data_IF_917341101460
#
_entry.id   IF_917341101460
#
_cell.length_a   1.000
_cell.length_b   1.000
_cell.length_c   1.000
_cell.angle_alpha   90.00
_cell.angle_beta   90.00
_cell.angle_gamma   90.00
#
_symmetry.space_group_name_H-M   'P 1'
#
loop_
_entity.id
_entity.type
_entity.pdbx_description
1 polymer ?
#
# COMPACT_ATOMS: atom_id res chain seq x y z
N UNK A 1 1.29 -2.60 -5.19
CA UNK A 1 1.40 -2.79 -3.89
C UNK A 1 0.16 -2.73 -2.89
N UNK A 2 -0.77 -3.55 -2.62
CA UNK A 2 -1.35 -3.70 -1.34
C UNK A 2 -1.20 -2.63 -0.73
N UNK A 3 -2.20 -1.35 -0.09
CA UNK A 3 -2.16 -0.65 0.82
C UNK A 3 -3.32 -0.50 1.47
N UNK A 4 -3.68 0.32 3.18
CA UNK A 4 -4.83 0.43 3.69
C UNK A 4 -6.00 -0.33 3.35
N UNK A 5 -6.35 0.30 2.53
CA UNK A 5 -7.36 0.42 1.49
C UNK A 5 -7.71 -1.04 1.09
N UNK A 6 -6.59 -1.67 0.53
CA UNK A 6 -6.85 -3.20 -0.29
C UNK A 6 -6.65 -4.07 0.66
N UNK A 7 -6.00 -3.69 2.40
CA UNK A 7 -5.16 -4.94 3.01
C UNK A 7 -6.81 -5.02 4.32
N UNK A 8 -7.54 -3.74 4.69
CA UNK A 8 -9.00 -3.78 5.04
C UNK A 8 -9.84 -4.50 4.23
N UNK A 9 -10.61 -4.57 2.87
CA UNK A 9 -11.04 -5.35 2.48
C UNK A 9 -10.88 -6.72 2.29
N UNK A 10 -9.27 -7.35 2.26
CA UNK A 10 -8.75 -8.49 2.67
C UNK A 10 -8.91 -9.19 4.06
N UNK A 11 -9.03 -8.32 5.17
CA UNK A 11 -9.07 -8.75 6.24
C UNK A 11 -10.74 -8.53 6.50
N UNK A 12 -11.22 -7.88 5.92
CA UNK A 12 -13.03 -7.95 5.70
C UNK A 12 -12.96 -8.98 5.43
N UNK A 13 -13.07 -9.36 4.22
CA UNK A 13 -13.62 -11.27 3.21
C UNK A 13 -12.76 -11.79 4.36
N UNK A 14 -11.82 -11.91 4.75
CA UNK A 14 -11.48 -13.04 5.77
C UNK A 14 -12.05 -13.47 6.92
N UNK A 15 -12.33 -12.10 7.51
CA UNK A 15 -13.33 -12.48 8.83
C UNK A 15 -14.53 -13.07 8.63
N UNK A 16 -15.15 -13.74 7.38
CA UNK A 16 -16.49 -14.04 6.83
C UNK A 16 -16.23 -15.53 6.85
N UNK A 17 -14.89 -15.83 6.31
CA UNK A 17 -14.42 -17.24 6.04
C UNK A 17 -13.55 -17.53 7.22
N UNK A 18 -13.03 -17.60 7.62
CA UNK A 18 -11.90 -17.73 8.52
C UNK A 18 -11.73 -17.28 9.92
N UNK A 19 -12.59 -16.55 10.47
CA UNK A 19 -12.41 -16.37 12.01
C UNK A 19 -13.54 -17.24 12.84
N UNK A 20 -13.04 -18.07 13.66
CA UNK A 20 -13.42 -19.05 14.52
C UNK A 20 -13.40 -20.48 13.92
N UNK A 21 -12.59 -20.16 12.92
CA UNK A 21 -12.46 -22.11 11.62
C UNK A 21 -10.91 -22.42 12.39
N UNK A 22 -10.88 -23.48 12.19
CA UNK A 22 -9.28 -23.76 12.43
C UNK A 22 -8.41 -24.18 11.42
N UNK A 23 -7.37 -23.80 11.29
CA UNK A 23 -6.19 -24.12 10.48
C UNK A 23 -5.97 -25.58 10.02
N UNK A 24 -6.49 -26.15 9.23
CA UNK A 24 -6.26 -27.20 9.48
C UNK A 24 -4.81 -28.01 8.64
N UNK A 25 -4.34 -26.90 8.10
CA UNK A 25 -2.77 -27.59 7.51
C UNK A 25 -2.12 -26.24 6.88
N UNK A 26 -1.08 -25.63 6.59
CA UNK A 26 0.27 -24.75 5.86
C UNK A 26 0.95 -25.32 5.12
N UNK A 27 0.62 -25.19 3.82
CA UNK A 27 1.59 -25.32 2.65
C UNK A 27 2.72 -24.76 2.17
N UNK A 28 3.61 -24.70 2.05
CA UNK A 28 4.14 -23.41 1.57
C UNK A 28 5.48 -24.43 0.60
N UNK A 29 5.08 -23.58 -1.13
CA UNK A 29 5.98 -24.19 -1.73
C UNK A 29 6.93 -23.45 -2.12
N UNK A 30 7.55 -22.04 -1.63
CA UNK A 30 8.36 -21.56 -1.56
C UNK A 30 8.76 -21.43 -0.47
N UNK A 31 10.04 -21.86 0.12
CA UNK A 31 10.73 -21.54 1.68
C UNK A 31 11.67 -20.01 2.05
N UNK A 32 11.67 -19.35 0.73
CA UNK A 32 12.11 -17.87 0.66
C UNK A 32 11.26 -17.00 1.38
N UNK A 33 9.50 -17.59 1.38
CA UNK A 33 8.20 -16.88 1.87
C UNK A 33 8.42 -16.62 3.84
N UNK A 34 8.95 -18.19 4.14
CA UNK A 34 9.16 -17.44 5.48
C UNK A 34 10.13 -17.04 5.95
N UNK A 35 10.26 -16.21 7.33
CA UNK A 35 11.11 -15.19 7.71
C UNK A 35 11.63 -15.82 8.86
N UNK A 36 10.59 -16.43 9.50
CA UNK A 36 11.02 -16.95 10.86
C UNK A 36 11.13 -18.55 10.91
N UNK A 37 11.89 -18.74 11.95
CA UNK A 37 12.30 -20.31 12.20
C UNK A 37 11.45 -20.75 13.70
N UNK A 38 11.30 -20.05 14.19
CA UNK A 38 10.88 -19.68 15.99
C UNK A 38 9.65 -18.83 16.00
N UNK A 39 8.56 -19.57 15.98
CA UNK A 39 7.71 -20.39 16.27
C UNK A 39 7.58 -21.34 14.91
N UNK A 40 7.98 -22.66 14.63
CA UNK A 40 7.60 -23.53 13.42
C UNK A 40 6.65 -22.88 13.21
N UNK A 41 6.31 -23.30 11.36
CA UNK A 41 4.90 -22.67 11.01
C UNK A 41 3.97 -24.09 10.99
N UNK A 42 4.50 -25.03 11.67
CA UNK A 42 3.71 -26.16 11.96
C UNK A 42 2.76 -26.13 12.90
N UNK A 43 2.98 -25.29 13.98
CA UNK A 43 2.62 -25.09 15.21
C UNK A 43 1.72 -23.72 15.32
N UNK A 44 1.06 -23.56 13.98
CA UNK A 44 -0.15 -22.95 13.50
C UNK A 44 -0.93 -23.56 13.09
N UNK A 45 -0.44 -24.73 12.51
CA UNK A 45 -1.68 -26.36 12.61
C UNK A 45 -2.77 -26.24 13.34
N UNK A 46 -3.96 -26.78 13.21
CA UNK A 46 -4.65 -27.50 14.06
C UNK A 46 -5.59 -26.37 15.25
N UNK A 47 -4.63 -24.87 15.09
CA UNK A 47 -5.17 -23.78 16.03
C UNK A 47 -6.23 -23.11 15.40
N UNK A 48 -7.12 -22.79 15.87
CA UNK A 48 -8.39 -21.64 16.04
C UNK A 48 -8.02 -20.35 15.56
N UNK A 49 -8.69 -19.89 14.74
CA UNK A 49 -8.42 -17.82 13.88
C UNK A 49 -9.14 -17.43 15.44
N UNK A 50 -8.69 -16.63 15.87
CA UNK A 50 -9.08 -16.04 17.29
C UNK A 50 -9.16 -14.23 16.50
N UNK A 51 -8.49 -14.22 15.97
CA UNK A 51 -8.46 -12.95 15.23
C UNK A 51 -7.95 -12.38 14.12
N UNK A 52 -8.07 -11.19 13.88
CA UNK A 52 -7.43 -10.66 12.43
C UNK A 52 -7.28 -9.18 12.37
N UNK A 53 -5.81 -8.98 12.18
CA UNK A 53 -5.75 -7.35 12.44
C UNK A 53 -4.80 -6.66 11.25
N UNK A 54 -4.93 -5.33 11.19
CA UNK A 54 -3.88 -4.78 9.98
C UNK A 54 -2.98 -4.70 10.79
N UNK A 55 -1.29 -4.70 10.39
CA UNK A 55 -0.72 -4.04 10.92
C UNK A 55 0.18 -3.12 9.78
N UNK A 56 0.09 -2.26 9.80
CA UNK A 56 0.52 -1.29 8.10
C UNK A 56 -0.08 -1.87 7.16
N UNK A 57 0.68 -2.21 5.90
CA UNK A 57 0.25 -3.10 5.29
C UNK A 57 0.67 -4.67 5.01
N UNK A 58 0.42 -5.23 6.34
CA UNK A 58 0.35 -6.54 6.94
C UNK A 58 -1.06 -6.86 6.83
N UNK A 59 -1.39 -8.39 6.76
CA UNK A 59 -2.46 -9.04 7.30
C UNK A 59 -1.45 -9.78 8.76
N UNK A 60 -2.59 -9.85 9.58
CA UNK A 60 -2.18 -10.57 10.78
C UNK A 60 -3.37 -11.64 11.03
N UNK A 61 -3.20 -13.12 11.06
CA UNK A 61 -3.98 -14.08 11.75
C UNK A 61 -3.72 -14.32 12.96
N UNK A 62 -4.51 -13.94 14.08
CA UNK A 62 -4.21 -14.45 15.43
C UNK A 62 -4.91 -16.00 15.94
N UNK A 63 -3.98 -16.55 16.05
CA UNK A 63 -4.51 -18.17 16.08
C UNK A 63 -4.13 -18.73 17.77
N UNK A 64 -5.17 -19.67 18.45
CA UNK A 64 -5.54 -20.05 19.54
C UNK A 64 -5.62 -19.10 20.23
N UNK A 65 -6.21 -19.25 21.92
CA UNK A 65 -6.32 -18.56 22.94
C UNK A 65 -5.08 -17.21 22.79
N UNK A 66 -6.10 -16.47 22.96
CA UNK A 66 -5.28 -15.04 23.46
C UNK A 66 -4.24 -14.79 22.61
N UNK A 67 -4.26 -14.99 21.17
CA UNK A 67 -3.61 -15.55 19.82
C UNK A 67 -2.38 -15.65 19.98
N UNK A 68 -2.31 -17.26 20.95
CA UNK A 68 -0.41 -17.66 21.11
C UNK A 68 0.54 -17.47 19.83
N UNK A 69 0.14 -17.75 18.73
CA UNK A 69 0.72 -17.33 17.30
C UNK A 69 0.26 -16.78 16.38
N UNK A 70 0.96 -15.44 15.82
CA UNK A 70 0.59 -14.81 14.51
C UNK A 70 1.03 -15.17 13.49
N UNK A 71 0.27 -15.71 12.19
CA UNK A 71 0.61 -15.01 10.71
C UNK A 71 0.90 -14.37 10.28
N UNK A 72 1.85 -13.47 10.23
CA UNK A 72 1.73 -12.17 9.67
C UNK A 72 2.06 -12.06 8.10
N UNK A 73 1.64 -12.09 7.86
CA UNK A 73 1.78 -11.76 5.63
C UNK A 73 1.47 -10.39 5.28
N UNK A 74 2.77 -10.19 4.92
CA UNK A 74 2.98 -9.30 3.76
C UNK A 74 3.10 -9.34 2.40
N UNK A 75 1.70 -9.14 1.51
CA UNK A 75 2.09 -9.35 -0.05
C UNK A 75 3.47 -8.56 -0.44
N UNK A 76 3.50 -7.37 -0.08
CA UNK A 76 4.66 -6.37 -0.66
C UNK A 76 3.66 -6.62 -2.25
N UNK A 77 4.63 -6.17 -3.67
CA UNK A 77 4.29 -5.13 -4.90
C UNK A 77 3.17 -6.56 -5.51
N UNK A 78 3.53 -7.25 -5.50
CA UNK A 78 2.72 -8.29 -6.66
C UNK A 78 2.04 -9.82 -5.65
N UNK A 79 2.67 -9.81 -4.61
CA UNK A 79 1.61 -10.97 -4.16
C UNK A 79 0.22 -10.57 -4.01
N UNK A 80 -1.15 -11.78 -4.00
CA UNK A 80 -2.26 -11.77 -3.81
C UNK A 80 -2.76 -12.82 -3.27
N UNK A 81 -4.08 -12.79 -2.75
CA UNK A 81 -4.51 -13.38 -1.93
C UNK A 81 -5.75 -13.93 -2.16
N UNK A 82 -6.36 -15.33 -2.67
CA UNK A 82 -7.21 -16.21 -3.27
C UNK A 82 -8.13 -16.74 -2.20
N UNK A 83 -9.32 -17.14 -2.60
CA UNK A 83 -9.84 -18.05 -2.07
C UNK A 83 -10.50 -19.22 -2.89
N UNK A 84 -10.36 -20.29 -2.45
CA UNK A 84 -10.64 -21.47 -3.54
C UNK A 84 -11.70 -22.28 -2.33
N UNK A 85 -12.65 -22.78 -2.98
CA UNK A 85 -13.47 -23.94 -2.32
C UNK A 85 -12.95 -25.22 -2.52
N UNK A 86 -12.66 -26.26 -1.16
CA UNK A 86 -11.80 -27.44 -1.18
C UNK A 86 -10.50 -27.08 -1.33
N UNK A 87 -9.53 -28.15 -1.53
CA UNK A 87 -8.20 -28.39 -1.24
C UNK A 87 -7.57 -27.76 -2.67
N UNK A 88 -6.77 -26.85 -2.49
CA UNK A 88 -6.21 -25.90 -3.77
C UNK A 88 -5.05 -26.43 -3.81
N UNK A 89 -4.40 -26.41 -5.12
CA UNK A 89 -2.87 -27.16 -5.31
C UNK A 89 -1.99 -25.09 -5.43
N UNK A 90 -1.08 -25.34 -4.88
CA UNK A 90 -0.21 -24.66 -4.74
C UNK A 90 0.48 -24.62 -6.37
N UNK A 91 0.63 -23.70 -7.08
CA UNK A 91 1.26 -24.20 -8.10
C UNK A 91 2.75 -23.37 -8.71
N UNK A 92 3.61 -23.86 -8.90
CA UNK A 92 4.90 -22.49 -8.92
C UNK A 92 4.59 -22.44 -10.63
N UNK A 93 4.87 -21.67 -10.64
CA UNK A 93 6.22 -20.55 -10.00
C UNK A 93 5.46 -19.28 -9.40
N UNK A 94 4.24 -19.65 -9.52
CA UNK A 94 3.20 -18.07 -8.70
C UNK A 94 2.94 -18.45 -7.34
N UNK A 95 2.57 -20.01 -7.08
CA UNK A 95 2.08 -20.05 -6.15
C UNK A 95 2.68 -20.17 -4.75
N UNK A 96 2.74 -19.54 -3.96
CA UNK A 96 3.83 -19.00 -2.57
C UNK A 96 3.22 -20.19 -1.32
N UNK A 97 1.92 -20.11 -0.89
CA UNK A 97 1.91 -20.73 0.15
C UNK A 97 0.09 -21.26 -0.01
N UNK A 98 -0.28 -22.10 1.04
CA UNK A 98 -1.64 -22.41 0.94
C UNK A 98 -2.50 -22.38 2.32
N UNK A 99 -3.52 -21.66 3.09
CA UNK A 99 -3.92 -21.98 4.32
C UNK A 99 -4.91 -22.67 4.23
N UNK A 100 -5.53 -24.53 4.24
CA UNK A 100 -6.15 -25.23 4.49
C UNK A 100 -7.52 -24.91 5.80
N UNK A 101 -8.28 -24.64 5.21
CA UNK A 101 -9.41 -24.85 6.19
C UNK A 101 -10.92 -25.57 6.16
N UNK A 102 -11.73 -25.73 6.93
CA UNK A 102 -12.94 -26.84 6.27
C UNK A 102 -13.52 -25.85 5.27
N UNK A 103 -13.73 -24.58 5.59
CA UNK A 103 -15.04 -24.04 4.32
C UNK A 103 -13.61 -24.04 2.92
N UNK A 104 -12.80 -24.13 2.92
CA UNK A 104 -11.37 -23.79 1.65
C UNK A 104 -10.32 -23.40 1.66
N UNK A 105 -9.81 -22.90 0.92
CA UNK A 105 -8.16 -22.68 1.15
C UNK A 105 -7.93 -21.36 0.80
N UNK A 106 -6.98 -20.58 1.29
CA UNK A 106 -6.84 -19.22 0.80
C UNK A 106 -4.77 -19.76 0.36
N UNK A 107 -5.11 -19.56 -0.56
CA UNK A 107 -4.84 -19.57 -1.36
C UNK A 107 -3.44 -18.14 -1.31
N UNK A 108 -2.18 -18.44 -1.44
CA UNK A 108 -1.08 -16.87 -1.87
C UNK A 108 0.06 -17.53 -2.89
N UNK A 109 -0.46 -16.30 -3.81
CA UNK A 109 0.41 -16.11 -5.06
C UNK A 109 0.87 -15.17 -5.07
N UNK A 110 2.48 -15.00 -5.94
CA UNK A 110 3.32 -13.70 -6.37
C UNK A 110 3.76 -13.84 -7.72
N UNK A 111 3.56 -12.62 -8.92
CA UNK A 111 2.94 -12.54 -9.94
C UNK A 111 4.38 -12.23 -10.55
N UNK A 112 5.48 -11.58 -9.65
CA UNK A 112 6.71 -10.96 -9.84
C UNK A 112 7.76 -11.95 -9.97
N UNK A 113 8.72 -11.85 -11.13
CA UNK A 113 9.91 -12.76 -11.62
C UNK A 113 10.69 -13.05 -9.86
N UNK A 114 11.11 -11.10 -9.20
CA UNK A 114 11.21 -11.39 -8.14
C UNK A 114 10.36 -11.39 -6.67
N UNK A 115 10.68 -12.71 -6.05
CA UNK A 115 9.84 -12.82 -5.00
C UNK A 115 9.59 -12.57 -3.93
N UNK A 116 9.39 -11.55 -2.91
CA UNK A 116 9.43 -10.57 -2.26
C UNK A 116 8.20 -10.38 -0.90
N UNK A 117 7.64 -11.00 -1.12
CA UNK A 117 6.41 -11.44 -0.30
C UNK A 117 7.12 -12.12 0.88
N UNK A 118 6.54 -12.23 1.93
CA UNK A 118 7.48 -12.93 3.07
C UNK A 118 6.32 -12.86 4.38
N UNK A 119 5.83 -14.15 5.05
CA UNK A 119 5.45 -14.45 6.08
C UNK A 119 6.52 -14.68 7.35
N UNK A 120 5.97 -14.15 8.57
CA UNK A 120 6.42 -14.03 9.49
C UNK A 120 5.24 -15.09 10.84
N UNK A 121 6.08 -15.78 11.53
CA UNK A 121 5.68 -16.76 12.64
C UNK A 121 6.01 -16.26 13.95
N UNK A 122 5.10 -15.80 14.41
CA UNK A 122 5.76 -14.72 15.63
C UNK A 122 4.78 -15.46 17.07
N UNK A 123 5.16 -15.57 18.03
CA UNK A 123 4.30 -15.58 19.35
C UNK A 123 3.93 -14.76 20.37
N UNK A 124 3.11 -14.60 20.89
CA UNK A 124 1.91 -13.66 21.58
C UNK A 124 2.28 -12.42 20.58
N UNK A 125 1.71 -11.20 21.71
CA UNK A 125 1.79 -9.55 21.27
C UNK A 125 3.34 -9.19 21.06
N UNK A 126 4.04 -9.72 22.22
CA UNK A 126 5.21 -8.72 21.81
C UNK A 126 5.94 -9.10 20.57
N UNK A 127 5.73 -10.02 20.28
CA UNK A 127 6.43 -11.06 18.38
C UNK A 127 5.55 -10.21 17.33
N UNK A 128 4.48 -9.93 17.88
CA UNK A 128 3.78 -8.95 16.62
C UNK A 128 3.78 -7.44 16.49
N UNK A 129 4.15 -6.98 17.84
CA UNK A 129 4.89 -5.97 18.19
C UNK A 129 5.92 -5.54 17.72
N UNK A 130 6.76 -6.34 17.67
CA UNK A 130 8.42 -6.28 17.15
C UNK A 130 8.71 -5.87 15.75
N UNK A 131 7.29 -6.51 15.29
CA UNK A 131 7.22 -6.31 13.60
C UNK A 131 6.38 -4.93 12.80
N UNK A 132 6.05 -3.91 14.28
CA UNK A 132 5.50 -3.23 14.13
C UNK A 132 6.35 -1.65 13.75
N UNK A 133 6.73 -1.09 12.75
CA UNK A 133 7.31 0.39 12.25
C UNK A 133 7.17 0.79 13.25
N UNK A 134 6.21 1.25 13.64
CA UNK A 134 5.37 2.42 14.83
C UNK A 134 4.86 4.02 13.75
N UNK A 135 3.90 3.45 13.17
CA UNK A 135 3.73 4.83 12.28
C UNK A 135 2.23 4.88 12.48
N UNK A 136 2.05 6.33 12.78
CA UNK A 136 1.26 6.96 13.11
C UNK A 136 -0.31 6.04 12.15
N UNK A 137 -1.37 6.04 13.28
CA UNK A 137 -2.35 5.53 12.08
C UNK A 137 -3.48 6.67 12.11
N UNK A 138 -3.17 7.28 10.92
CA UNK A 138 -3.87 8.77 10.71
C UNK A 138 -5.78 8.74 10.77
N UNK A 139 -6.38 7.56 11.00
CA UNK A 139 -7.99 7.09 10.95
C UNK A 139 -7.96 7.34 12.34
N UNK A 140 -7.39 6.79 12.79
CA UNK A 140 -7.46 7.19 14.42
C UNK A 140 -7.04 8.10 15.16
N UNK A 141 -6.07 9.00 14.55
CA UNK A 141 -5.52 10.21 15.41
C UNK A 141 -6.15 11.54 15.03
N UNK A 142 -5.78 12.68 15.88
CA UNK A 142 -6.26 13.89 15.40
C UNK A 142 -4.97 14.58 14.27
N UNK A 143 -5.47 16.01 14.27
CA UNK A 143 -4.59 16.71 13.34
C UNK A 143 -3.37 17.31 14.17
N UNK A 144 -3.51 17.66 15.19
CA UNK A 144 -2.15 17.96 16.67
C UNK A 144 -1.16 16.76 15.99
N UNK A 145 -1.62 15.23 16.43
CA UNK A 145 -0.38 14.40 16.28
C UNK A 145 0.32 13.97 14.83
N UNK A 146 -0.83 14.09 14.33
CA UNK A 146 -0.53 13.89 12.83
C UNK A 146 0.40 14.97 12.18
N UNK A 147 0.21 16.58 12.75
CA UNK A 147 1.22 17.72 12.29
C UNK A 147 2.64 17.41 12.79
N UNK A 148 2.37 16.77 14.09
CA UNK A 148 3.65 16.44 14.88
C UNK A 148 4.69 15.62 14.07
N UNK A 149 4.03 13.97 13.77
CA UNK A 149 4.49 13.40 13.49
C UNK A 149 5.25 13.79 11.65
N UNK A 150 4.44 14.53 11.19
CA UNK A 150 4.53 15.18 10.06
C UNK A 150 5.67 15.80 9.59
N UNK A 151 6.35 16.47 10.54
CA UNK A 151 7.45 17.89 10.97
C UNK A 151 8.10 17.48 11.59
N UNK A 152 8.44 16.22 12.29
CA UNK A 152 9.19 15.61 13.00
C UNK A 152 10.53 15.36 12.13
N UNK A 153 10.34 15.33 11.03
CA UNK A 153 11.87 15.57 10.18
C UNK A 153 11.65 16.25 8.73
N UNK A 154 12.96 16.81 8.50
CA UNK A 154 12.12 17.67 7.30
C UNK A 154 12.76 16.63 5.79
N UNK A 155 11.27 16.08 5.03
CA UNK A 155 11.25 15.08 4.00
C UNK A 155 10.53 16.12 2.59
N UNK A 156 10.64 15.51 1.86
CA UNK A 156 9.19 15.55 0.85
C UNK A 156 8.27 14.86 1.42
N UNK A 157 7.40 15.68 1.37
CA UNK A 157 5.63 15.51 1.49
C UNK A 157 5.32 13.48 1.01
N UNK A 158 5.75 13.50 -0.31
CA UNK A 158 5.65 12.19 -0.49
C UNK A 158 6.97 10.72 -0.24
N UNK A 159 7.87 11.53 0.73
CA UNK A 159 8.59 10.44 1.42
C UNK A 159 8.02 9.96 2.76
N UNK A 160 7.21 11.46 3.16
CA UNK A 160 6.82 11.02 4.62
C UNK A 160 5.41 10.80 4.24
N UNK A 161 4.72 10.24 3.39
CA UNK A 161 3.30 9.54 3.54
C UNK A 161 3.75 8.24 3.13
N UNK A 162 4.85 7.90 2.77
CA UNK A 162 5.39 6.22 2.26
C UNK A 162 5.89 5.65 3.16
N UNK A 163 6.63 6.63 4.30
CA UNK A 163 7.56 5.50 5.27
C UNK A 163 6.60 5.36 6.29
N UNK A 164 7.04 3.99 6.79
CA UNK A 164 6.22 2.98 7.39
C UNK A 164 6.32 3.47 8.74
N UNK A 165 7.15 4.22 8.83
CA UNK A 165 7.59 4.72 10.23
C UNK A 165 6.51 6.24 10.78
N UNK A 166 6.19 6.93 9.67
CA UNK A 166 5.42 8.01 10.07
C UNK A 166 4.40 7.66 9.88
N UNK A 167 3.62 7.18 8.73
CA UNK A 167 2.52 6.74 8.88
C UNK A 167 2.09 5.27 8.48
N UNK A 168 1.00 4.73 8.99
CA UNK A 168 0.66 3.46 8.59
C UNK A 168 -0.20 3.03 7.78
N UNK A 169 0.35 2.42 6.71
CA UNK A 169 -0.76 1.55 5.84
C UNK A 169 -0.47 2.35 4.53
N UNK A 170 0.09 4.02 4.06
CA UNK A 170 -0.15 4.90 3.01
C UNK A 170 1.15 4.21 1.89
N UNK A 171 0.78 4.44 0.60
CA UNK A 171 1.83 3.52 -0.23
C UNK A 171 2.10 4.71 -1.29
N UNK A 172 2.36 3.62 -2.47
CA UNK A 172 2.78 4.67 -3.52
C UNK A 172 1.58 5.21 -4.27
N UNK A 173 0.57 4.65 -4.47
CA UNK A 173 -0.50 4.76 -4.98
C UNK A 173 -1.41 5.65 -4.20
N UNK A 174 -1.92 5.53 -3.15
CA UNK A 174 -2.88 6.31 -2.16
C UNK A 174 -1.88 7.83 -1.52
N UNK A 175 -0.55 7.83 -1.63
CA UNK A 175 -0.18 9.16 -1.83
C UNK A 175 0.14 9.82 -2.74
N UNK A 176 -0.11 9.46 -4.09
CA UNK A 176 -0.36 10.14 -5.41
C UNK A 176 -1.44 11.05 -5.40
N UNK A 177 -2.72 10.26 -4.66
CA UNK A 177 -4.48 10.57 -4.78
C UNK A 177 -4.28 11.55 -3.70
N UNK A 178 -3.99 11.39 -2.50
CA UNK A 178 -4.06 12.18 -1.32
C UNK A 178 -3.22 13.52 -1.89
N UNK A 179 -2.01 13.48 -1.86
CA UNK A 179 -1.37 14.75 -2.50
C UNK A 179 -2.21 15.50 -3.72
N UNK A 180 -2.38 15.06 -4.45
CA UNK A 180 -3.30 15.69 -5.42
C UNK A 180 -4.89 16.08 -5.19
N UNK A 181 -5.49 15.12 -4.14
CA UNK A 181 -6.47 15.51 -3.38
C UNK A 181 -6.58 17.11 -2.12
N UNK A 182 -4.99 16.89 -1.62
CA UNK A 182 -4.95 18.43 -1.06
C UNK A 182 -4.17 19.58 -1.81
N UNK A 183 -4.14 19.45 -3.25
CA UNK A 183 -3.32 20.36 -4.38
C UNK A 183 -2.06 20.53 -3.74
N UNK A 184 -0.99 19.76 -3.29
CA UNK A 184 -0.22 20.12 -2.41
C UNK A 184 1.06 19.02 -3.54
N UNK A 185 2.12 19.98 -3.67
CA UNK A 185 3.17 19.40 -4.35
C UNK A 185 4.35 18.12 -3.65
N UNK A 186 4.13 17.05 -4.40
CA UNK A 186 5.05 15.62 -3.67
C UNK A 186 6.38 16.27 -3.58
N UNK A 187 6.92 17.01 -3.84
CA UNK A 187 7.90 17.25 -3.10
C UNK A 187 8.73 18.77 -2.11
N UNK A 188 7.19 19.11 -1.40
CA UNK A 188 6.88 20.05 -0.69
C UNK A 188 7.49 19.33 0.65
N UNK A 189 8.40 20.59 0.90
CA UNK A 189 8.82 19.41 2.85
C UNK A 189 8.16 20.03 3.36
N UNK A 190 7.99 19.19 4.45
CA UNK A 190 7.25 18.48 5.62
C UNK A 190 7.15 20.41 6.36
N UNK A 191 8.26 20.40 6.86
CA UNK A 191 9.06 21.59 8.00
C UNK A 191 8.29 23.09 6.88
N UNK A 192 8.10 23.12 5.44
CA UNK A 192 7.97 24.35 5.22
C UNK A 192 6.50 24.58 4.92
N UNK A 193 5.32 23.59 5.35
CA UNK A 193 4.14 23.49 5.25
C UNK A 193 3.44 25.30 6.50
N UNK A 194 3.08 25.43 5.33
CA UNK A 194 1.70 26.03 6.63
C UNK A 194 0.90 25.45 6.97
N UNK A 195 0.07 25.62 8.54
CA UNK A 195 -0.79 25.48 9.40
C UNK A 195 -1.82 24.71 8.45
N UNK A 196 -2.85 25.41 7.51
CA UNK A 196 -3.99 25.72 6.48
C UNK A 196 -3.38 24.18 5.52
N UNK A 197 -2.26 24.32 5.14
CA UNK A 197 -1.68 22.94 4.16
C UNK A 197 -1.82 21.75 5.12
N UNK A 198 -1.33 22.27 6.43
CA UNK A 198 -1.09 20.49 6.91
C UNK A 198 -2.70 19.99 7.50
N UNK A 199 -3.45 20.80 7.73
CA UNK A 199 -5.29 20.99 7.87
C UNK A 199 -5.46 20.09 6.60
N UNK A 200 -5.57 20.71 5.66
CA UNK A 200 -5.84 20.42 4.24
C UNK A 200 -5.20 18.90 4.05
N UNK A 201 -4.01 18.45 4.36
CA UNK A 201 -3.61 17.16 3.93
C UNK A 201 -3.82 16.45 4.83
N UNK A 202 -4.28 16.43 6.19
CA UNK A 202 -4.74 15.83 6.74
C UNK A 202 -6.15 15.37 6.73
N UNK A 203 -6.69 16.22 6.18
CA UNK A 203 -8.77 15.95 5.78
C UNK A 203 -8.07 15.41 4.59
N UNK A 204 -7.15 15.19 3.90
CA UNK A 204 -7.26 14.41 2.23
C UNK A 204 -6.63 13.39 2.79
N UNK A 205 -5.97 12.85 3.73
CA UNK A 205 -5.32 11.41 3.82
C UNK A 205 -6.74 10.60 4.38
N UNK A 206 -7.70 11.30 5.25
CA UNK A 206 -8.41 10.29 5.68
C UNK A 206 -9.67 10.40 4.71
N UNK A 207 -10.05 11.07 3.93
CA UNK A 207 -10.88 10.99 2.94
C UNK A 207 -10.82 10.29 2.18
N UNK A 208 -9.87 10.31 1.41
CA UNK A 208 -8.85 9.56 0.62
C UNK A 208 -8.33 8.00 1.09
N UNK A 209 -8.40 7.64 2.36
CA UNK A 209 -8.02 5.92 2.62
C UNK A 209 -9.45 5.87 2.72
N UNK A 210 -11.20 6.49 3.72
CA UNK A 210 -12.00 6.04 3.61
C UNK A 210 -13.06 5.73 2.19
N UNK A 211 -12.67 6.84 1.61
CA UNK A 211 -13.22 7.13 0.20
C UNK A 211 -13.12 5.01 -0.68
N UNK A 212 -11.89 5.05 -0.30
CA UNK A 212 -11.11 4.33 -1.28
C UNK A 212 -11.15 2.52 -0.66
N UNK A 213 -11.54 2.63 1.27
CA UNK A 213 -11.94 1.22 1.18
C UNK A 213 -13.33 1.41 1.31
N UNK A 214 -14.15 2.14 1.21
CA UNK A 214 -15.47 1.95 1.13
C UNK A 214 -15.91 1.29 -0.20
N UNK A 215 -15.56 2.16 -1.44
CA UNK A 215 -15.11 2.09 -2.76
C UNK A 215 -15.02 0.42 -2.64
N UNK A 216 -13.94 0.07 -2.30
CA UNK A 216 -13.63 -1.62 -2.92
C UNK A 216 -13.80 -2.26 -1.49
N UNK A 217 -14.81 -2.12 -0.80
CA UNK A 217 -15.63 -3.09 -0.03
C UNK A 217 -17.12 -3.08 -0.84
N UNK A 218 -17.41 -2.18 -1.29
CA UNK A 218 -18.93 -2.42 -2.20
C UNK A 218 -18.63 -3.07 -3.83
N UNK A 219 -17.06 -2.62 -4.12
CA UNK A 219 -16.67 -3.63 -5.25
C UNK A 219 -16.79 -4.95 -4.89
N UNK A 220 -16.27 -5.35 -3.62
CA UNK A 220 -15.94 -6.85 -3.19
C UNK A 220 -17.08 -7.52 -2.98
N UNK A 221 -18.18 -6.79 -2.82
CA UNK A 221 -18.98 -7.12 -1.84
C UNK A 221 -19.61 -8.27 -0.79
N UNK A 222 -19.65 -9.46 -1.30
CA UNK A 222 -19.63 -10.86 -0.23
C UNK A 222 -18.29 -11.79 -1.07
N UNK A 223 -17.78 -11.34 -1.94
CA UNK A 223 -16.89 -12.26 -2.60
C UNK A 223 -15.88 -12.15 -2.23
N UNK A 224 -14.73 -12.81 -2.70
CA UNK A 224 -13.14 -12.75 -2.15
C UNK A 224 -12.73 -11.82 -2.97
N UNK A 225 -11.76 -10.72 -3.01
CA UNK A 225 -10.85 -9.66 -3.32
C UNK A 225 -10.10 -10.19 -4.54
N UNK A 226 -10.33 -10.17 -5.62
CA UNK A 226 -9.41 -11.44 -6.45
C UNK A 226 -8.57 -10.04 -7.44
N UNK A 227 -8.69 -8.87 -7.56
CA UNK A 227 -8.27 -7.97 -8.62
C UNK A 227 -7.87 -6.97 -7.48
N UNK A 228 -6.71 -7.31 -6.96
CA UNK A 228 -6.06 -5.88 -6.05
C UNK A 228 -5.13 -5.32 -6.57
N UNK A 229 -5.04 -4.47 -6.86
CA UNK A 229 -4.21 -3.48 -7.91
C UNK A 229 -3.73 -2.21 -7.44
N UNK A 230 -2.95 -1.16 -7.53
CA UNK A 230 -2.55 -0.21 -7.68
C UNK A 230 -2.95 0.59 -8.43
N UNK A 231 -3.17 0.15 -10.45
CA UNK A 231 -3.73 0.81 -11.28
C UNK A 231 -5.32 0.70 -11.16
N UNK A 232 -6.25 1.31 -10.44
CA UNK A 232 -7.71 1.55 -10.31
C UNK A 232 -8.51 2.08 -11.15
N UNK A 233 -9.09 1.93 -11.64
CA UNK A 233 -10.34 2.87 -12.68
C UNK A 233 -10.52 3.55 -11.50
N UNK A 234 -10.49 5.29 -12.23
CA UNK A 234 -10.90 6.39 -10.63
C UNK A 234 -10.15 6.81 -9.99
N UNK A 235 -8.53 6.40 -10.10
CA UNK A 235 -7.67 7.47 -9.92
C UNK A 235 -7.47 8.75 -10.41
N UNK A 236 -7.44 9.89 -9.64
CA UNK A 236 -7.08 10.90 -10.54
C UNK A 236 -5.48 11.31 -11.03
N UNK A 237 -4.73 11.13 -10.52
CA UNK A 237 -3.52 10.79 -11.23
C UNK A 237 -2.33 9.81 -11.17
N UNK A 238 -2.56 8.68 -9.74
CA UNK A 238 -1.84 7.42 -10.15
C UNK A 238 -1.98 6.56 -11.52
N UNK A 239 -0.78 6.03 -12.03
CA UNK A 239 -0.78 5.17 -13.04
C UNK A 239 -1.25 5.96 -14.52
N UNK A 240 -2.08 7.72 -14.76
CA UNK A 240 -2.29 8.04 -15.93
C UNK A 240 -1.26 9.26 -16.16
N UNK A 241 -0.36 9.08 -16.29
CA UNK A 241 0.53 9.58 -17.16
C UNK A 241 -0.28 9.68 -18.30
N UNK A 242 0.28 11.50 -18.78
CA UNK A 242 -0.10 11.88 -20.12
C UNK A 242 -1.52 11.99 -20.29
N UNK A 243 -2.39 11.18 -19.12
CA UNK A 243 -4.03 11.68 -19.95
C UNK A 243 -4.46 13.08 -18.96
N UNK A 244 -5.73 13.64 -18.91
CA UNK A 244 -6.17 14.77 -18.47
C UNK A 244 -6.17 14.70 -17.33
N UNK A 245 -6.43 15.80 -16.51
CA UNK A 245 -6.56 16.08 -15.26
C UNK A 245 -7.75 16.14 -14.93
N UNK A 246 -8.37 15.62 -14.14
CA UNK A 246 -9.63 15.81 -13.85
C UNK A 246 -10.50 17.09 -12.97
N UNK A 247 -9.42 18.01 -12.85
CA UNK A 247 -9.67 19.13 -12.26
C UNK A 247 -9.54 20.27 -13.56
N UNK A 248 -8.24 20.67 -14.16
CA UNK A 248 -7.86 21.27 -14.87
C UNK A 248 -7.36 20.86 -16.50
N UNK A 249 -7.48 19.84 -16.91
CA UNK A 249 -7.67 19.08 -17.90
C UNK A 249 -5.95 19.41 -18.23
N UNK A 250 -4.85 19.83 -17.67
CA UNK A 250 -3.33 19.74 -18.00
C UNK A 250 -3.44 17.89 -17.63
N UNK A 251 -2.19 17.87 -18.84
CA UNK A 251 -1.85 16.62 -18.72
C UNK A 251 -1.24 16.47 -17.34
N UNK A 252 -1.52 15.01 -16.99
CA UNK A 252 -1.05 14.56 -15.66
C UNK A 252 0.53 14.29 -16.07
N UNK A 253 1.18 14.56 -15.15
CA UNK A 253 3.13 14.42 -14.95
C UNK A 253 3.30 13.17 -14.30
N UNK A 254 4.83 12.45 -14.66
CA UNK A 254 5.25 11.29 -13.80
C UNK A 254 7.07 11.43 -13.68
N UNK A 255 7.53 11.41 -12.49
CA UNK A 255 8.62 11.28 -12.08
C UNK A 255 9.02 9.62 -11.80
N UNK A 256 9.99 9.51 -12.46
CA UNK A 256 10.71 7.99 -12.14
C UNK A 256 11.86 8.01 -11.78
N UNK A 257 11.90 7.05 -10.29
CA UNK A 257 13.31 6.87 -9.35
C UNK A 257 13.01 5.61 -9.12
N UNK A 258 14.11 4.65 -9.37
CA UNK A 258 14.00 3.07 -9.10
C UNK A 258 12.94 2.71 -9.57
N UNK A 259 12.23 1.36 -8.81
CA UNK A 259 11.35 1.10 -9.02
C UNK A 259 9.94 1.68 -9.18
N UNK A 260 9.91 3.18 -8.27
CA UNK A 260 8.88 3.99 -8.14
C UNK A 260 8.52 4.97 -8.81
N UNK A 261 7.28 5.55 -9.05
CA UNK A 261 6.76 6.33 -9.74
C UNK A 261 5.82 7.51 -8.77
N UNK A 262 6.22 8.90 -9.49
CA UNK A 262 5.35 9.83 -8.61
C UNK A 262 4.51 10.27 -9.18
N UNK A 263 2.99 10.52 -9.64
CA UNK A 263 2.37 10.60 -10.35
C UNK A 263 1.48 12.34 -9.95
N UNK A 264 1.17 13.40 -10.81
CA UNK A 264 0.84 15.23 -10.11
C UNK A 264 0.56 15.52 -11.50
N UNK A 265 -0.34 16.43 -11.08
CA UNK A 265 -0.65 17.27 -12.02
C UNK A 265 -0.13 18.53 -11.73
N UNK A 266 0.42 19.46 -12.93
CA UNK A 266 1.41 20.30 -12.70
C UNK A 266 0.94 21.60 -12.32
N UNK A 267 -0.64 21.81 -13.12
CA UNK A 267 -1.16 23.25 -12.57
C UNK A 267 -1.90 23.04 -10.87
N UNK A 268 -2.18 21.86 -10.53
CA UNK A 268 -3.56 22.25 -9.49
C UNK A 268 -2.46 21.59 -8.24
N UNK A 269 -1.09 21.43 -8.41
CA UNK A 269 -0.16 20.74 -7.17
C UNK A 269 1.15 21.84 -7.53
N UNK A 270 1.55 22.32 -8.75
CA UNK A 270 3.06 22.69 -8.49
C UNK A 270 2.86 24.26 -9.34
N UNK A 271 1.60 25.22 -9.36
CA UNK A 271 1.08 26.20 -10.02
C UNK A 271 1.73 26.42 -11.21
N UNK A 272 1.93 25.14 -12.42
CA UNK A 272 2.43 25.36 -13.89
C UNK A 272 3.96 25.00 -14.05
N UNK A 273 4.59 24.71 -12.57
CA UNK A 273 6.12 24.15 -12.42
C UNK A 273 6.07 22.63 -12.52
N UNK A 274 7.23 22.48 -13.52
CA UNK A 274 7.50 21.01 -13.99
C UNK A 274 8.31 20.43 -12.98
N UNK A 275 8.04 19.30 -11.79
CA UNK A 275 9.06 18.47 -10.96
C UNK A 275 10.09 17.52 -11.72
N UNK A 276 11.60 18.43 -11.36
CA UNK A 276 12.54 17.43 -11.78
C UNK A 276 13.02 16.58 -11.88
N UNK A 277 13.19 15.43 -12.38
CA UNK A 277 13.33 14.21 -12.37
C UNK A 277 15.01 14.22 -12.11
N UNK A 278 15.42 13.56 -11.19
CA UNK A 278 17.02 13.70 -10.46
C UNK A 278 17.81 13.17 -11.74
N UNK A 279 17.26 12.32 -12.62
CA UNK A 279 18.47 11.41 -13.51
C UNK A 279 18.67 12.30 -15.00
N UNK A 280 17.55 13.16 -14.94
CA UNK A 280 17.06 14.37 -16.49
C UNK A 280 17.12 15.38 -16.17
N UNK A 281 16.88 15.89 -14.92
CA UNK A 281 17.63 16.90 -14.43
C UNK A 281 19.46 17.53 -14.82
N UNK A 282 19.92 16.12 -14.09
CA UNK A 282 21.04 16.40 -14.14
C UNK A 282 21.98 16.43 -15.54
N UNK A 283 21.14 15.37 -16.79
CA UNK A 283 21.45 15.84 -17.88
C UNK A 283 21.47 16.71 -18.53
N UNK A 284 20.35 17.41 -18.42
CA UNK A 284 19.70 18.77 -19.26
C UNK A 284 19.84 19.82 -18.29
N UNK A 285 20.21 19.56 -16.98
CA UNK A 285 20.73 21.09 -16.81
C UNK A 285 19.81 22.14 -16.91
N UNK A 286 20.49 23.52 -17.17
CA UNK A 286 19.73 24.97 -17.72
C UNK A 286 18.47 24.51 -18.52
N UNK A 287 18.32 23.59 -19.60
CA UNK A 287 17.81 23.23 -20.35
C UNK A 287 16.83 22.08 -19.97
N UNK A 288 16.39 22.00 -18.40
CA UNK A 288 15.23 21.01 -17.69
C UNK A 288 14.10 22.45 -18.00
N UNK A 289 13.11 21.82 -18.71
CA UNK A 289 11.66 22.56 -18.87
C UNK A 289 11.15 22.53 -17.77
N UNK A 290 11.18 24.17 -17.50
CA UNK A 290 10.16 24.01 -16.46
C UNK A 290 8.53 24.55 -16.28
N UNK A 291 7.94 24.58 -17.85
CA UNK A 291 6.62 24.07 -17.84
C UNK A 291 5.78 23.08 -18.72
N UNK A 292 5.05 21.92 -18.42
CA UNK A 292 4.77 21.21 -19.34
C UNK A 292 4.51 21.71 -21.16
N UNK A 293 4.67 23.05 -21.44
CA UNK A 293 4.62 23.74 -22.68
C UNK A 293 5.59 22.93 -23.48
N UNK A 294 7.23 24.04 -22.41
CA UNK A 294 8.16 24.09 -22.89
C UNK A 294 8.66 21.91 -22.63
N UNK A 295 8.16 21.38 -22.07
CA UNK A 295 8.25 19.95 -22.52
C UNK A 295 7.63 19.31 -23.64
N UNK A 296 6.63 20.04 -23.97
CA UNK A 296 5.86 19.55 -24.92
C UNK A 296 7.01 19.85 -26.27
N UNK A 297 7.24 21.35 -26.42
CA UNK A 297 8.01 21.79 -27.41
C UNK A 297 9.43 20.62 -27.71
N UNK A 298 10.01 20.41 -26.76
CA UNK A 298 11.16 19.51 -26.73
C UNK A 298 10.85 17.89 -27.46
N UNK A 299 9.74 17.86 -26.82
CA UNK A 299 9.47 16.50 -27.81
C UNK A 299 9.01 16.26 -29.17
N UNK A 300 8.39 17.61 -29.74
CA UNK A 300 8.23 17.90 -30.87
C UNK A 300 9.26 18.02 -31.39
N UNK A 301 10.76 18.57 -31.48
CA UNK A 301 11.45 18.91 -32.10
C UNK A 301 12.71 17.43 -32.11
N UNK A 302 12.13 16.75 -31.19
CA UNK A 302 12.71 15.63 -31.10
C UNK A 302 12.29 14.14 -31.96
N UNK A 303 11.19 14.48 -32.30
CA UNK A 303 10.43 13.42 -33.50
C UNK A 303 10.89 13.87 -35.18
#
# INVERSE_FOLDING_TARGET
>A
MPELPDIVVYIDALRKRILGERLDRVRIASPFLLRTATPPVGDAEGKTVVQLRRLGKRICIGLGGDSDIWLVLHLMIAGRLHWRKGDAKVSPPRGLAAFDFAGGTLLWTEAGSQKRASLHVVAGEDGLSALDPGGLEVLESDLGRFAAVLTSANHTLKRALTDPRLFSGIGNAYSDEILFEAQLSPFALTQKLKPDQIERLFAAVRASLLQWTERLRREAGNDFPEKVTAFRPGMAVHGRYKEPCRRCQAKIQRIRYAANETNYCPICQTAGRLLADRALSRLLREDWPRTPEELELLTRERR
#
